data_IF_529830860185
#
_entry.id   IF_529830860185
#
_cell.length_a   1.000
_cell.length_b   1.000
_cell.length_c   1.000
_cell.angle_alpha   90.00
_cell.angle_beta   90.00
_cell.angle_gamma   90.00
#
_symmetry.space_group_name_H-M   'P 1'
#
loop_
_entity.id
_entity.type
_entity.pdbx_description
1 polymer ?
#
# COMPACT_ATOMS: atom_id res chain seq x y z
N UNK A 1 -2.33 36.49 30.70
CA UNK A 1 -3.07 35.63 29.89
C UNK A 1 -3.18 35.16 28.66
N UNK A 2 -3.05 36.48 27.84
CA UNK A 2 -2.82 36.21 26.46
C UNK A 2 -1.64 34.86 25.85
N UNK A 3 -0.63 34.95 26.51
CA UNK A 3 0.63 33.83 26.47
C UNK A 3 0.39 32.68 26.72
N UNK A 4 -0.55 32.45 27.88
CA UNK A 4 -0.92 31.33 28.10
C UNK A 4 -1.61 30.39 27.74
N UNK A 5 -2.52 31.16 27.17
CA UNK A 5 -3.57 30.31 26.09
C UNK A 5 -2.99 29.81 24.46
N UNK A 6 -1.86 30.80 24.07
CA UNK A 6 -1.06 30.43 23.02
C UNK A 6 -0.37 29.58 23.28
N UNK A 7 0.07 28.90 24.47
CA UNK A 7 1.45 28.22 24.91
C UNK A 7 0.61 26.64 25.39
N UNK A 8 -0.88 26.89 26.08
CA UNK A 8 -1.72 25.81 25.95
C UNK A 8 -2.32 25.38 24.45
N UNK A 9 -2.46 25.99 23.53
CA UNK A 9 -2.66 25.65 22.30
C UNK A 9 -1.61 24.71 21.63
N UNK A 10 -0.33 25.67 21.70
CA UNK A 10 0.77 24.97 20.85
C UNK A 10 0.83 23.56 21.44
N UNK A 11 0.86 23.59 22.96
CA UNK A 11 0.94 22.19 23.61
C UNK A 11 -0.10 21.27 23.24
N UNK A 12 -1.41 21.05 22.97
CA UNK A 12 -2.32 20.66 22.43
C UNK A 12 -1.97 19.99 20.91
N UNK A 13 -1.81 20.85 20.46
CA UNK A 13 -1.20 20.82 18.91
C UNK A 13 0.03 20.09 18.78
N UNK A 14 0.52 20.03 19.61
CA UNK A 14 2.52 19.10 19.10
C UNK A 14 1.72 17.43 19.56
N UNK A 15 1.10 17.35 20.56
CA UNK A 15 0.36 16.33 21.17
C UNK A 15 -0.52 15.48 20.24
N UNK A 16 -1.19 16.31 19.04
CA UNK A 16 -1.75 15.70 18.30
C UNK A 16 -1.54 14.86 16.94
N UNK A 17 -0.17 15.61 16.78
CA UNK A 17 0.55 15.43 15.23
C UNK A 17 1.33 14.11 16.32
N UNK A 18 2.15 14.28 17.08
CA UNK A 18 2.73 13.00 17.57
C UNK A 18 1.47 11.60 17.89
N UNK A 19 0.57 11.97 18.03
CA UNK A 19 -0.38 10.67 17.80
C UNK A 19 -1.09 10.14 17.32
N UNK A 20 -1.16 11.06 16.00
CA UNK A 20 -1.03 10.80 14.51
C UNK A 20 -0.03 10.03 13.92
N UNK A 21 1.07 9.87 14.40
CA UNK A 21 2.27 10.07 13.32
C UNK A 21 2.91 8.80 14.73
N UNK A 22 2.15 8.60 15.42
CA UNK A 22 2.55 6.75 16.02
C UNK A 22 1.78 5.49 15.81
N UNK A 23 0.22 6.36 15.59
CA UNK A 23 -0.48 5.40 14.88
C UNK A 23 -0.49 5.19 13.64
N UNK A 24 0.35 5.76 12.78
CA UNK A 24 0.80 5.87 11.45
C UNK A 24 1.66 5.16 11.65
N UNK A 25 2.73 4.95 12.26
CA UNK A 25 4.03 4.41 12.24
C UNK A 25 3.67 2.69 12.93
N UNK A 26 2.65 2.34 13.78
CA UNK A 26 2.00 1.37 13.96
C UNK A 26 1.46 0.62 13.18
N UNK A 27 0.59 1.29 12.03
CA UNK A 27 -0.26 1.15 10.89
C UNK A 27 1.11 0.55 9.79
N UNK A 28 2.06 1.40 9.27
CA UNK A 28 3.01 0.79 8.76
C UNK A 28 3.75 -0.26 9.35
N UNK A 29 4.43 -0.48 10.75
CA UNK A 29 5.16 -1.66 11.03
C UNK A 29 4.01 -2.67 10.70
N UNK A 30 2.85 -2.39 11.25
CA UNK A 30 2.04 -4.10 10.35
C UNK A 30 2.15 -4.24 9.38
N UNK A 31 2.18 -3.56 8.04
CA UNK A 31 1.83 -3.49 6.95
C UNK A 31 3.45 -4.00 6.25
N UNK A 32 4.57 -3.61 7.09
CA UNK A 32 6.00 -4.04 6.56
C UNK A 32 5.91 -5.63 7.23
N UNK A 33 5.37 -6.26 7.94
CA UNK A 33 5.62 -7.54 8.42
C UNK A 33 4.63 -8.04 7.74
N UNK A 34 3.67 -7.63 6.95
CA UNK A 34 3.15 -8.45 6.07
C UNK A 34 4.14 -8.56 4.50
N UNK A 35 4.52 -7.38 4.34
CA UNK A 35 5.36 -6.98 3.07
C UNK A 35 6.42 -8.40 3.22
N UNK A 36 7.18 -8.42 4.65
CA UNK A 36 8.31 -9.36 4.40
C UNK A 36 7.61 -10.98 4.59
N UNK A 37 6.51 -11.19 5.13
CA UNK A 37 5.91 -12.44 4.89
C UNK A 37 5.49 -12.57 3.09
N UNK A 38 5.41 -12.02 2.49
CA UNK A 38 4.93 -12.38 0.71
C UNK A 38 6.17 -11.71 0.16
N UNK A 39 7.01 -11.62 0.80
CA UNK A 39 7.79 -11.72 -0.01
C UNK A 39 8.91 -13.01 -0.75
N UNK A 40 9.17 -13.51 -1.77
CA UNK A 40 9.15 -14.74 -2.34
C UNK A 40 8.08 -15.51 -2.49
N UNK A 41 6.81 -15.01 -2.30
CA UNK A 41 5.79 -16.01 -2.28
C UNK A 41 5.05 -15.93 -3.65
N UNK A 42 4.56 -16.88 -4.28
CA UNK A 42 4.01 -16.84 -5.23
C UNK A 42 2.32 -17.29 -5.34
N UNK A 43 1.78 -16.47 -6.40
CA UNK A 43 0.06 -16.35 -6.54
C UNK A 43 0.16 -16.89 -8.10
N UNK A 44 -1.14 -17.21 -8.42
CA UNK A 44 -1.92 -17.39 -10.05
C UNK A 44 -3.11 -16.57 -9.77
N UNK A 45 -2.97 -16.08 -11.41
CA UNK A 45 -3.99 -15.16 -11.74
C UNK A 45 -5.65 -15.83 -12.26
N UNK A 46 -6.17 -16.21 -11.83
CA UNK A 46 -7.00 -17.27 -12.18
C UNK A 46 -8.36 -16.42 -12.82
N UNK A 47 -8.36 -16.79 -14.05
CA UNK A 47 -9.76 -15.80 -15.05
C UNK A 47 -9.60 -14.48 -15.09
N UNK A 48 -8.61 -13.93 -15.16
CA UNK A 48 -8.74 -12.64 -16.00
C UNK A 48 -7.25 -11.90 -16.81
N UNK A 49 -7.69 -11.93 -17.72
CA UNK A 49 -7.17 -10.52 -19.00
C UNK A 49 -5.38 -10.11 -18.16
N UNK A 50 -4.46 -11.03 -17.93
CA UNK A 50 -3.42 -11.17 -18.09
C UNK A 50 -2.70 -12.14 -18.87
N UNK A 51 -1.86 -11.37 -19.53
CA UNK A 51 -0.88 -12.41 -20.71
C UNK A 51 -0.09 -13.82 -19.77
N UNK A 52 -0.06 -12.99 -18.20
CA UNK A 52 0.27 -14.20 -17.53
C UNK A 52 -0.42 -14.39 -16.65
N UNK A 53 0.45 -16.33 -15.87
CA UNK A 53 -1.08 -16.87 -14.85
C UNK A 53 -0.32 -17.07 -13.73
N UNK A 54 0.93 -16.64 -13.73
CA UNK A 54 1.91 -16.81 -12.14
C UNK A 54 2.63 -15.29 -12.25
N UNK A 55 2.52 -14.79 -10.68
CA UNK A 55 3.35 -14.29 -10.12
C UNK A 55 4.36 -14.59 -8.88
N UNK A 56 6.00 -14.02 -8.85
CA UNK A 56 6.13 -14.15 -7.64
C UNK A 56 6.41 -12.78 -7.48
N UNK A 57 6.16 -12.54 -5.95
CA UNK A 57 6.24 -11.06 -5.51
C UNK A 57 8.22 -10.97 -5.34
N UNK A 58 8.99 -10.55 -5.86
CA UNK A 58 10.51 -10.60 -5.69
C UNK A 58 11.08 -9.50 -4.58
N UNK A 59 10.22 -8.59 -4.44
CA UNK A 59 10.29 -7.97 -3.40
C UNK A 59 9.39 -6.92 -2.83
N UNK A 60 8.89 -6.83 -1.56
CA UNK A 60 7.60 -5.51 -1.27
C UNK A 60 7.96 -5.06 0.41
N UNK A 61 8.40 -3.97 0.34
CA UNK A 61 8.49 -2.98 1.60
C UNK A 61 7.64 -2.07 1.30
N UNK A 62 7.29 -1.22 2.89
CA UNK A 62 6.69 -0.61 3.26
C UNK A 62 7.07 -0.02 4.32
N UNK A 63 7.24 1.53 3.99
CA UNK A 63 7.91 2.58 5.34
C UNK A 63 6.88 3.90 5.51
N UNK A 64 7.18 4.83 6.16
CA UNK A 64 6.46 5.74 6.96
C UNK A 64 5.91 6.80 5.24
N UNK A 65 6.89 6.56 4.27
CA UNK A 65 7.16 7.45 3.05
C UNK A 65 7.27 7.15 1.88
N UNK A 66 7.15 5.17 1.64
CA UNK A 66 7.14 4.80 0.47
C UNK A 66 6.84 3.31 1.02
N UNK A 67 5.84 3.26 -0.46
CA UNK A 67 5.65 1.04 -0.97
C UNK A 67 6.46 1.25 -1.78
N UNK A 68 7.24 0.06 -1.78
CA UNK A 68 7.78 -0.54 -3.42
C UNK A 68 7.55 -2.04 -3.59
N UNK A 69 7.22 -2.22 -4.60
CA UNK A 69 6.42 -3.89 -4.60
C UNK A 69 7.11 -4.11 -6.26
N UNK A 70 7.78 -5.31 -6.25
CA UNK A 70 8.29 -5.95 -7.44
C UNK A 70 8.13 -6.97 -7.66
N UNK A 71 7.03 -7.52 -8.53
CA UNK A 71 6.52 -9.07 -9.01
C UNK A 71 7.84 -9.21 -10.54
N UNK A 72 7.80 -10.67 -10.28
CA UNK A 72 7.95 -11.42 -11.51
C UNK A 72 6.90 -11.92 -12.00
N UNK A 73 6.46 -11.74 -13.53
CA UNK A 73 5.42 -12.10 -14.12
C UNK A 73 5.70 -13.62 -15.02
N UNK A 74 5.04 -14.63 -15.13
CA UNK A 74 5.55 -15.82 -15.88
C UNK A 74 4.40 -16.29 -16.25
N UNK A 75 4.52 -16.92 -17.60
CA UNK A 75 3.46 -18.05 -18.15
C UNK A 75 3.51 -19.10 -17.27
N UNK A 76 2.32 -19.81 -16.67
CA UNK A 76 2.37 -21.23 -15.88
C UNK A 76 2.64 -22.32 -16.90
N UNK A 77 2.61 -22.49 -18.32
CA UNK A 77 2.94 -23.15 -19.26
C UNK A 77 4.12 -23.00 -20.21
N UNK A 78 5.25 -21.71 -19.72
CA UNK A 78 6.31 -21.30 -20.83
C UNK A 78 6.24 -21.48 -21.76
N UNK A 79 4.67 -21.15 -22.26
CA UNK A 79 4.47 -21.02 -23.27
C UNK A 79 5.10 -19.77 -23.94
N UNK A 80 5.23 -18.42 -23.42
CA UNK A 80 5.35 -17.21 -23.70
C UNK A 80 6.93 -17.43 -23.67
N UNK A 81 7.60 -16.62 -24.51
CA UNK A 81 8.63 -16.47 -24.79
C UNK A 81 9.31 -14.79 -23.93
N UNK A 82 8.74 -14.80 -23.44
CA UNK A 82 8.67 -13.41 -22.44
C UNK A 82 8.58 -13.61 -20.79
N UNK A 83 10.10 -12.96 -20.20
CA UNK A 83 9.56 -12.48 -18.90
C UNK A 83 9.20 -11.49 -18.51
N UNK A 84 8.43 -10.83 -17.84
CA UNK A 84 7.60 -9.65 -17.43
C UNK A 84 8.20 -9.42 -15.66
N UNK A 85 9.08 -8.40 -15.77
CA UNK A 85 9.02 -7.83 -14.25
C UNK A 85 8.43 -6.59 -14.06
N UNK A 86 7.64 -6.48 -13.46
CA UNK A 86 7.08 -5.35 -12.68
C UNK A 86 7.28 -4.74 -11.58
N UNK A 87 7.36 -3.10 -11.45
CA UNK A 87 8.26 -2.50 -10.12
C UNK A 87 6.89 -1.25 -9.69
N UNK A 88 6.77 -1.36 -9.21
CA UNK A 88 6.02 -0.51 -8.50
C UNK A 88 6.18 0.54 -7.22
N UNK A 89 6.41 1.89 -7.37
CA UNK A 89 7.13 2.26 -5.78
C UNK A 89 6.30 3.71 -6.27
N UNK A 90 5.13 3.72 -4.86
CA UNK A 90 4.25 4.20 -4.63
C UNK A 90 4.75 5.68 -3.24
N UNK A 91 4.85 6.94 -3.23
CA UNK A 91 5.72 8.12 -2.84
C UNK A 91 4.40 8.52 -1.86
N UNK A 92 4.25 8.05 -0.47
CA UNK A 92 2.99 8.62 0.35
C UNK A 92 3.18 10.02 0.84
N UNK A 93 2.11 10.69 1.13
CA UNK A 93 2.42 12.24 1.32
C UNK A 93 2.28 12.13 3.27
N UNK A 94 3.06 13.00 3.97
CA UNK A 94 2.99 12.92 5.64
C UNK A 94 1.36 13.21 5.77
N UNK A 95 0.69 14.06 5.10
CA UNK A 95 -0.90 14.57 5.40
C UNK A 95 -1.67 13.72 4.63
N UNK A 96 -1.71 12.40 4.49
CA UNK A 96 -2.80 12.06 3.72
C UNK A 96 -3.33 10.90 4.78
N UNK A 97 -4.64 11.21 4.04
CA UNK A 97 -5.90 10.31 5.17
C UNK A 97 -6.42 9.06 4.71
N UNK A 98 -6.78 8.61 5.15
CA UNK A 98 -7.37 7.02 5.09
C UNK A 98 -8.78 7.08 4.40
N UNK A 99 -9.03 7.32 3.41
CA UNK A 99 -10.53 7.53 2.84
C UNK A 99 -11.61 6.47 3.83
N UNK A 100 -11.03 4.99 3.05
CA UNK A 100 -11.44 3.83 2.92
C UNK A 100 -10.13 2.84 3.22
N UNK A 101 -10.74 1.89 3.81
CA UNK A 101 -10.34 -0.02 3.84
C UNK A 101 -10.80 -1.24 3.84
N UNK A 102 -10.45 -1.63 2.59
CA UNK A 102 -11.68 -2.74 2.11
C UNK A 102 -10.36 -3.96 1.56
N UNK A 103 -11.40 -5.10 1.98
CA UNK A 103 -10.50 -6.53 1.03
C UNK A 103 -11.06 -6.50 -0.07
N UNK A 104 -10.41 -6.30 -1.14
CA UNK A 104 -10.56 -6.70 -2.39
C UNK A 104 -10.74 -8.16 -2.91
N UNK A 105 -11.46 -9.13 -3.32
CA UNK A 105 -12.36 -9.92 -3.57
C UNK A 105 -12.17 -10.05 -4.87
N UNK A 106 -11.90 -8.89 -5.76
CA UNK A 106 -11.69 -8.90 -6.85
C UNK A 106 -10.16 -9.65 -7.56
N UNK A 107 -9.26 -9.46 -6.63
CA UNK A 107 -7.99 -9.68 -6.40
C UNK A 107 -7.96 -11.08 -5.99
N UNK A 108 -8.59 -11.30 -4.73
CA UNK A 108 -8.66 -12.73 -3.79
C UNK A 108 -8.39 -14.27 -4.22
N UNK A 109 -8.90 -14.07 -5.70
CA UNK A 109 -8.23 -15.32 -6.24
C UNK A 109 -6.78 -15.27 -7.20
N UNK A 110 -5.83 -14.32 -6.95
CA UNK A 110 -4.66 -14.35 -7.45
C UNK A 110 -3.55 -15.25 -6.40
N UNK A 111 -4.23 -15.40 -4.87
CA UNK A 111 -3.30 -16.30 -4.35
C UNK A 111 -3.57 -17.65 -4.13
N UNK A 112 -2.61 -17.91 -4.16
CA UNK A 112 -2.86 -20.19 -4.28
C UNK A 112 -2.98 -20.33 -2.70
N UNK A 113 -3.33 -19.51 -1.57
CA UNK A 113 -3.67 -19.78 -0.13
C UNK A 113 -4.88 -19.11 -0.05
N UNK A 114 -5.40 -18.63 -1.13
CA UNK A 114 -7.43 -17.97 -0.92
C UNK A 114 -7.80 -19.09 -0.14
N UNK A 115 -8.67 -18.63 1.11
CA UNK A 115 -9.16 -17.31 1.33
C UNK A 115 -8.03 -16.90 2.54
N UNK A 116 -6.97 -17.22 3.15
CA UNK A 116 -6.45 -17.43 3.93
C UNK A 116 -4.83 -15.78 3.96
N UNK A 117 -4.75 -15.75 2.76
CA UNK A 117 -4.03 -14.74 1.51
C UNK A 117 -4.96 -13.98 0.77
N UNK A 118 -5.25 -12.43 0.64
CA UNK A 118 -5.94 -11.64 -0.16
C UNK A 118 -5.29 -10.53 -0.22
N UNK A 119 -5.69 -9.62 -0.72
CA UNK A 119 -5.29 -7.97 -0.74
C UNK A 119 -6.25 -6.81 -0.38
N UNK A 120 -5.49 -6.50 1.00
CA UNK A 120 -6.41 -4.76 0.97
C UNK A 120 -6.12 -3.80 0.49
N UNK A 121 -7.24 -2.92 -0.13
CA UNK A 121 -7.30 -2.20 -0.75
C UNK A 121 -7.06 -0.89 0.26
N UNK A 122 -5.99 0.15 0.42
CA UNK A 122 -6.37 1.32 1.22
C UNK A 122 -6.76 2.51 0.51
N UNK A 123 -7.92 3.25 0.12
CA UNK A 123 -8.35 4.44 -0.42
C UNK A 123 -7.94 5.41 0.71
N UNK A 124 -7.00 7.06 0.06
CA UNK A 124 -6.63 7.91 0.52
C UNK A 124 -7.48 9.13 -0.31
N UNK A 125 -8.00 9.94 0.20
CA UNK A 125 -8.77 11.32 0.18
C UNK A 125 -7.56 12.24 -1.05
N UNK A 126 -8.51 12.81 -2.24
CA UNK A 126 -7.90 12.82 -2.89
C UNK A 126 -7.31 14.01 -3.48
N UNK A 127 -7.48 14.75 -2.22
CA UNK A 127 -6.53 16.12 -1.74
C UNK A 127 -5.38 15.69 -1.92
N UNK A 128 -5.11 14.56 -1.73
CA UNK A 128 -3.25 14.18 -1.54
C UNK A 128 -2.88 12.90 -2.67
N UNK A 129 -3.11 13.50 -3.62
CA UNK A 129 -2.61 12.55 -4.75
C UNK A 129 -1.26 11.88 -4.41
N UNK A 130 -0.93 10.42 -4.06
CA UNK A 130 0.69 9.90 -4.04
C UNK A 130 1.32 9.78 -5.53
N UNK A 131 2.61 9.74 -5.68
CA UNK A 131 2.93 9.54 -7.35
C UNK A 131 2.83 7.99 -7.20
N UNK A 132 3.11 7.38 -8.06
CA UNK A 132 2.81 6.43 -8.47
C UNK A 132 3.71 5.99 -9.73
N UNK A 133 4.93 5.41 -9.05
CA UNK A 133 5.74 4.92 -10.72
C UNK A 133 5.63 3.72 -10.92
N UNK A 134 5.29 3.17 -12.25
CA UNK A 134 5.41 1.88 -12.90
C UNK A 134 6.57 1.69 -13.65
N UNK A 135 7.55 0.97 -13.37
CA UNK A 135 8.66 0.64 -14.30
C UNK A 135 8.35 -1.16 -15.22
N UNK A 136 8.61 -1.27 -16.07
CA UNK A 136 7.58 -2.87 -16.54
C UNK A 136 9.28 -3.47 -17.11
N UNK A 137 9.61 -4.26 -17.27
CA UNK A 137 10.83 -4.71 -18.46
C UNK A 137 10.25 -6.27 -18.76
N UNK A 138 10.30 -6.27 -20.12
CA UNK A 138 10.34 -7.57 -20.84
C UNK A 138 11.34 -7.75 -21.13
N UNK A 139 11.72 -9.20 -21.13
CA UNK A 139 12.75 -9.71 -21.37
C UNK A 139 12.40 -11.15 -22.47
N UNK A 140 12.97 -10.64 -23.87
CA UNK A 140 12.37 -12.05 -24.78
C UNK A 140 13.29 -12.58 -24.40
N UNK A 141 13.32 -14.06 -24.39
CA UNK A 141 14.07 -15.63 -23.87
C UNK A 141 14.93 -16.20 -24.60
N UNK A 142 14.67 -15.73 -26.03
CA UNK A 142 15.12 -16.36 -27.30
C UNK A 142 16.58 -15.48 -27.52
N UNK A 143 16.01 -14.38 -27.64
CA UNK A 143 16.97 -13.05 -28.33
C UNK A 143 18.04 -12.82 -27.07
N UNK A 144 17.50 -12.65 -25.87
CA UNK A 144 17.84 -12.01 -24.48
C UNK A 144 18.01 -10.82 -24.48
N UNK A 145 16.52 -9.74 -26.04
CA UNK A 145 16.74 -8.54 -25.91
C UNK A 145 15.81 -7.93 -24.66
N UNK A 146 15.60 -7.15 -24.19
CA UNK A 146 15.19 -6.30 -22.98
C UNK A 146 14.45 -5.02 -23.46
N UNK A 147 13.55 -5.15 -23.25
CA UNK A 147 12.87 -3.80 -22.94
C UNK A 147 12.14 -2.92 -22.16
N UNK A 148 12.25 -1.49 -21.76
CA UNK A 148 12.10 -1.08 -20.32
C UNK A 148 11.17 -0.19 -20.66
N UNK A 149 9.85 -0.21 -20.19
CA UNK A 149 9.02 1.43 -20.09
C UNK A 149 9.02 1.38 -18.61
N UNK A 150 8.68 2.66 -18.68
CA UNK A 150 8.52 3.98 -17.30
C UNK A 150 7.38 4.54 -17.40
N UNK A 151 6.67 4.95 -16.04
CA UNK A 151 5.29 5.56 -16.35
C UNK A 151 5.44 6.18 -14.80
N UNK A 152 4.98 7.29 -14.86
CA UNK A 152 4.72 7.56 -13.64
C UNK A 152 3.04 8.54 -13.90
N UNK A 153 2.61 8.55 -12.61
CA UNK A 153 1.08 8.45 -12.61
C UNK A 153 0.91 9.60 -11.17
N UNK A 154 -0.63 9.45 -10.63
CA UNK A 154 -0.82 9.95 -9.63
C UNK A 154 -1.99 8.60 -9.11
N UNK A 155 -1.86 8.72 -7.70
CA UNK A 155 -2.88 7.31 -7.64
C UNK A 155 -3.53 8.00 -5.77
N UNK A 156 -4.73 7.06 -5.42
CA UNK A 156 -5.29 7.53 -4.38
C UNK A 156 -5.49 6.00 -3.76
N UNK A 157 -4.64 5.02 -4.36
CA UNK A 157 -5.51 3.71 -4.13
C UNK A 157 -4.03 2.63 -3.98
N UNK A 158 -3.44 2.29 -3.00
CA UNK A 158 -2.38 1.33 -2.91
C UNK A 158 -3.38 0.13 -2.60
N UNK A 159 -2.75 -1.28 -2.98
CA UNK A 159 -3.17 -2.69 -2.75
C UNK A 159 -1.55 -3.10 -2.05
N UNK A 160 -2.39 -4.04 -0.83
CA UNK A 160 -1.36 -4.43 0.04
C UNK A 160 -2.10 -5.82 -0.08
N UNK A 161 -1.37 -6.94 -0.09
CA UNK A 161 -1.27 -8.46 -0.09
C UNK A 161 -1.59 -8.69 1.34
N UNK A 162 -2.21 -8.99 2.11
CA UNK A 162 -2.29 -9.49 3.77
C UNK A 162 -2.94 -10.62 4.12
N UNK A 163 -2.60 -11.79 5.48
CA UNK A 163 -3.26 -12.26 5.73
C UNK A 163 -4.41 -12.47 6.80
N UNK A 164 -5.23 -13.57 6.44
CA UNK A 164 -6.45 -13.76 7.20
C UNK A 164 -6.01 -13.49 8.74
N UNK A 165 -5.20 -13.89 9.40
CA UNK A 165 -4.79 -13.57 10.94
C UNK A 165 -4.95 -12.57 11.34
N UNK A 166 -4.10 -11.92 10.45
CA UNK A 166 -3.83 -10.56 10.62
C UNK A 166 -5.03 -9.26 10.35
N UNK A 167 -6.22 -9.67 9.69
CA UNK A 167 -6.90 -8.56 9.06
C UNK A 167 -7.51 -7.78 10.41
N UNK A 168 -7.95 -8.63 11.56
CA UNK A 168 -8.60 -8.08 12.38
C UNK A 168 -7.58 -6.73 13.49
N UNK A 169 -6.19 -7.51 13.65
CA UNK A 169 -5.38 -6.10 14.01
C UNK A 169 -5.13 -5.18 13.07
N UNK A 170 -5.16 -5.15 11.79
CA UNK A 170 -4.29 -4.28 10.76
C UNK A 170 -5.76 -3.27 10.62
N UNK A 171 -7.12 -3.69 10.87
CA UNK A 171 -8.52 -2.35 10.54
C UNK A 171 -8.30 -1.79 11.70
N UNK A 172 -8.38 -2.30 13.16
CA UNK A 172 -7.96 -1.94 14.48
C UNK A 172 -7.24 -0.98 13.88
N UNK A 173 -5.87 -1.02 13.72
CA UNK A 173 -4.47 0.10 13.53
C UNK A 173 -4.99 1.20 12.42
N UNK A 174 -6.21 0.95 11.30
CA UNK A 174 -6.44 1.83 10.66
C UNK A 174 -7.55 2.99 11.09
N UNK A 175 -8.67 2.15 12.13
CA UNK A 175 -9.45 3.02 12.76
C UNK A 175 -8.77 3.80 13.28
N UNK A 176 -7.89 3.57 14.40
CA UNK A 176 -7.26 4.18 15.63
C UNK A 176 -6.70 5.36 14.83
N UNK A 177 -5.67 5.33 13.75
CA UNK A 177 -5.47 6.56 12.73
C UNK A 177 -6.29 7.31 12.32
N UNK A 178 -7.32 6.82 11.73
CA UNK A 178 -8.00 8.00 11.66
C UNK A 178 -9.01 8.34 12.59
N UNK A 179 -9.19 8.05 13.38
CA UNK A 179 -9.77 8.62 14.86
C UNK A 179 -8.91 9.71 14.85
N UNK A 180 -7.28 9.46 15.19
CA UNK A 180 -6.59 10.68 15.10
C UNK A 180 -6.37 12.08 14.24
N UNK A 181 -6.69 11.34 13.34
CA UNK A 181 -6.65 11.87 11.95
C UNK A 181 -8.14 13.15 12.02
N UNK A 182 -9.52 12.76 12.32
CA UNK A 182 -10.60 13.05 12.32
C UNK A 182 -10.49 13.99 13.90
N UNK A 183 -10.38 13.45 14.71
CA UNK A 183 -10.07 14.41 16.51
C UNK A 183 -9.65 15.51 16.02
N UNK A 184 -8.41 15.94 15.01
CA UNK A 184 -7.54 17.05 15.12
C UNK A 184 -8.61 18.06 13.96
N UNK A 185 -9.48 17.83 13.42
CA UNK A 185 -10.50 18.15 12.23
C UNK A 185 -11.21 18.79 13.28
N UNK A 186 -12.25 18.37 14.12
CA UNK A 186 -13.18 18.33 15.33
C UNK A 186 -12.50 19.34 15.60
N UNK A 187 -11.52 19.58 16.49
CA UNK A 187 -10.96 20.20 17.08
C UNK A 187 -10.27 21.84 16.44
N UNK A 188 -10.26 21.77 15.59
CA UNK A 188 -10.07 22.84 14.73
C UNK A 188 -10.95 23.41 14.79
N UNK A 189 -12.45 23.04 14.11
CA UNK A 189 -13.59 23.42 13.84
C UNK A 189 -14.11 24.36 14.85
N UNK A 190 -13.65 23.72 16.17
CA UNK A 190 -14.40 24.63 17.59
C UNK A 190 -13.69 25.74 17.72
N UNK A 191 -12.35 25.91 17.31
CA UNK A 191 -11.87 27.32 17.41
C UNK A 191 -11.75 28.17 16.56
N UNK A 192 -12.79 27.93 15.26
CA UNK A 192 -13.24 28.89 14.64
C UNK A 192 -14.84 29.47 14.65
#
# INVERSE_FOLDING_TARGET
MKYLVLFLVFILTVSSLSAQEKEWKQLTGLLQAEAQYFTGKNGFIQFGKSEYNTFTIEKFSVTDSLVNFKMKLQDRFGNEETAQQLEETIVLHPDMKIHSATIDYNYAFYFENFPNEFFLLLEFEEAYPMIHQIINTFKDVKTKEEDRSQMEETTYQVYFPIRSKNREKIFKAIENYQLQTIKKELENDQNH
#
